data_IF_812349986524
#
_entry.id   IF_812349986524
#
_cell.length_a   1.000
_cell.length_b   1.000
_cell.length_c   1.000
_cell.angle_alpha   90.00
_cell.angle_beta   90.00
_cell.angle_gamma   90.00
#
_symmetry.space_group_name_H-M   'P 1'
#
loop_
_entity.id
_entity.type
_entity.pdbx_description
1 polymer ?
#
# COMPACT_ATOMS: atom_id res chain seq x y z
N UNK A 1 -14.37 -70.58 -0.45
CA UNK A 1 -14.44 -69.21 -1.10
C UNK A 1 -14.24 -68.50 0.07
N UNK A 2 -12.89 -67.44 0.34
CA UNK A 2 -13.50 -66.57 1.48
C UNK A 2 -12.98 -65.48 0.29
N UNK A 3 -13.97 -64.76 0.81
CA UNK A 3 -14.21 -63.32 0.01
C UNK A 3 -13.02 -62.13 1.06
N UNK A 4 -12.17 -61.89 0.61
CA UNK A 4 -11.30 -60.49 1.34
C UNK A 4 -11.59 -59.22 0.88
N UNK A 5 -12.52 -58.93 2.03
CA UNK A 5 -13.05 -57.05 1.72
C UNK A 5 -11.33 -56.59 2.26
N UNK A 6 -10.76 -55.71 1.67
CA UNK A 6 -10.27 -54.36 1.28
C UNK A 6 -10.64 -53.45 2.22
N UNK A 7 -10.52 -52.84 2.98
CA UNK A 7 -11.11 -51.53 4.03
C UNK A 7 -9.90 -50.51 3.45
N UNK A 8 -10.33 -49.93 2.67
CA UNK A 8 -9.22 -48.69 2.54
C UNK A 8 -9.36 -47.53 3.51
N UNK A 9 -8.51 -47.30 4.22
CA UNK A 9 -8.85 -46.10 4.93
C UNK A 9 -8.24 -44.52 3.99
N UNK A 10 -9.24 -43.75 4.07
CA UNK A 10 -8.76 -42.53 3.24
C UNK A 10 -8.60 -41.54 4.52
N UNK A 11 -7.10 -41.66 4.97
CA UNK A 11 -6.25 -40.23 5.93
C UNK A 11 -6.61 -39.41 4.91
N UNK A 12 -7.78 -38.63 5.64
CA UNK A 12 -7.70 -37.27 5.48
C UNK A 12 -6.64 -36.34 6.11
N UNK A 13 -5.59 -35.89 5.38
CA UNK A 13 -4.61 -34.82 5.73
C UNK A 13 -4.88 -33.48 6.33
N UNK A 14 -5.73 -33.06 7.53
CA UNK A 14 -6.27 -31.71 7.83
C UNK A 14 -5.45 -30.77 7.30
N UNK A 15 -5.00 -30.22 6.50
CA UNK A 15 -4.22 -28.93 6.64
C UNK A 15 -4.46 -27.92 7.01
N UNK A 16 -3.81 -27.91 8.49
CA UNK A 16 -3.72 -27.05 9.06
C UNK A 16 -3.32 -25.34 8.91
N UNK A 17 -4.06 -24.71 8.37
CA UNK A 17 -3.83 -23.57 7.72
C UNK A 17 -3.38 -22.48 9.32
N UNK A 18 -2.66 -22.17 9.38
CA UNK A 18 -2.00 -21.30 10.68
C UNK A 18 -2.67 -19.87 10.27
N UNK A 19 -2.95 -19.31 11.05
CA UNK A 19 -3.42 -17.67 10.66
C UNK A 19 -2.26 -16.61 10.06
N UNK A 20 -2.22 -16.43 9.18
CA UNK A 20 -0.96 -15.45 8.93
C UNK A 20 -1.03 -14.47 9.96
N UNK A 21 0.43 -13.96 10.53
CA UNK A 21 0.04 -13.20 11.81
C UNK A 21 0.67 -12.06 10.97
N UNK A 22 -0.19 -10.78 11.58
CA UNK A 22 0.05 -9.62 11.01
C UNK A 22 1.38 -8.66 11.49
N UNK A 23 1.50 -8.03 10.38
CA UNK A 23 3.23 -7.86 10.16
C UNK A 23 2.89 -5.96 10.45
N UNK A 24 3.59 -5.74 11.45
CA UNK A 24 3.94 -3.87 11.20
C UNK A 24 5.61 -3.63 10.99
N UNK A 25 5.67 -2.50 10.25
CA UNK A 25 6.63 -2.17 9.56
C UNK A 25 6.61 -0.30 10.07
N UNK A 26 8.06 -0.33 10.66
CA UNK A 26 8.12 1.28 10.89
C UNK A 26 9.53 1.92 9.65
N UNK A 27 9.12 3.27 10.01
CA UNK A 27 9.70 3.77 9.34
C UNK A 27 9.95 5.31 9.36
N UNK A 28 11.51 5.88 9.58
CA UNK A 28 11.37 7.56 9.48
C UNK A 28 11.68 8.33 8.63
N UNK A 29 11.28 9.69 8.85
CA UNK A 29 11.38 10.54 7.73
C UNK A 29 11.94 11.88 7.78
N UNK A 30 12.50 11.69 6.93
CA UNK A 30 13.68 12.66 6.81
C UNK A 30 13.39 13.37 5.90
N UNK A 31 13.70 14.90 5.89
CA UNK A 31 13.97 16.03 5.21
C UNK A 31 15.26 16.73 5.23
N UNK A 32 15.99 16.12 4.31
CA UNK A 32 17.36 16.74 4.29
C UNK A 32 17.94 15.85 5.44
N UNK A 33 18.87 16.29 6.22
CA UNK A 33 19.89 15.78 6.92
C UNK A 33 18.36 15.44 8.70
N UNK A 34 17.27 16.21 8.58
CA UNK A 34 16.44 15.91 9.94
C UNK A 34 15.32 15.26 9.72
N UNK A 35 15.49 14.61 10.81
CA UNK A 35 13.88 13.60 11.04
C UNK A 35 12.99 14.54 11.67
N UNK A 36 11.53 14.43 10.60
CA UNK A 36 10.52 15.45 10.70
C UNK A 36 9.50 14.41 10.81
N UNK A 37 9.55 13.20 10.60
CA UNK A 37 8.49 12.54 11.17
C UNK A 37 8.47 10.85 11.23
N UNK A 38 7.10 10.06 11.19
CA UNK A 38 7.59 8.43 11.32
C UNK A 38 6.22 8.05 10.37
N UNK A 39 6.52 6.68 10.23
CA UNK A 39 5.53 6.05 9.30
C UNK A 39 5.37 4.90 9.70
N UNK A 40 3.81 4.12 10.50
CA UNK A 40 3.69 3.17 10.94
C UNK A 40 3.03 2.66 9.29
N UNK A 41 3.27 1.26 9.17
CA UNK A 41 2.93 0.29 7.95
C UNK A 41 2.27 -0.63 8.11
N UNK A 42 1.24 -1.13 8.34
CA UNK A 42 0.72 -2.73 8.97
C UNK A 42 -0.01 -3.84 7.62
N UNK A 43 -0.02 -4.44 7.88
CA UNK A 43 -0.77 -5.78 7.19
C UNK A 43 -1.65 -6.26 7.93
N UNK A 44 -2.97 -6.74 7.94
CA UNK A 44 -3.47 -7.63 9.14
C UNK A 44 -4.54 -8.41 8.11
N UNK A 45 -4.45 -9.94 8.55
CA UNK A 45 -4.87 -10.74 7.22
C UNK A 45 -6.41 -10.81 7.87
N UNK A 46 -7.64 -11.13 7.17
CA UNK A 46 -8.76 -10.76 8.14
C UNK A 46 -9.76 -11.88 6.90
N UNK A 47 -9.44 -13.26 7.25
CA UNK A 47 -9.90 -14.55 6.58
C UNK A 47 -9.46 -14.17 5.32
N UNK A 48 -10.48 -14.13 3.86
CA UNK A 48 -10.56 -14.01 2.77
C UNK A 48 -9.89 -12.64 2.08
N UNK A 49 -9.73 -11.67 3.07
CA UNK A 49 -9.07 -10.56 2.77
C UNK A 49 -7.59 -9.99 3.84
N UNK A 50 -7.05 -8.92 3.25
CA UNK A 50 -5.99 -8.52 3.98
C UNK A 50 -5.85 -7.43 3.56
N UNK A 51 -6.23 -6.53 5.08
CA UNK A 51 -6.11 -4.97 5.39
C UNK A 51 -5.07 -4.49 5.31
N UNK A 52 -4.30 -3.41 4.45
CA UNK A 52 -2.92 -2.99 4.81
C UNK A 52 -3.41 -1.67 5.18
N UNK A 53 -2.26 -1.20 6.36
CA UNK A 53 -2.44 0.12 6.65
C UNK A 53 -1.25 1.22 6.69
N UNK A 54 -1.11 2.55 6.70
CA UNK A 54 -0.23 3.47 6.55
C UNK A 54 -0.82 4.44 7.61
N UNK A 55 0.01 4.51 8.52
CA UNK A 55 0.15 6.38 9.54
C UNK A 55 1.11 6.85 9.32
N UNK A 56 0.94 8.01 8.68
CA UNK A 56 2.34 8.68 8.84
C UNK A 56 2.13 10.46 9.19
N UNK A 57 2.76 10.86 10.05
CA UNK A 57 2.93 11.91 10.66
C UNK A 57 4.23 12.64 10.32
N UNK A 58 4.51 13.93 9.54
CA UNK A 58 5.37 15.24 9.22
C UNK A 58 5.38 15.95 9.68
N UNK A 59 6.11 16.85 10.89
CA UNK A 59 6.33 17.91 11.49
C UNK A 59 7.32 18.54 10.44
N UNK A 60 7.10 20.01 9.74
CA UNK A 60 8.32 20.68 9.32
C UNK A 60 7.72 21.97 9.72
N UNK A 61 9.30 22.91 9.88
CA UNK A 61 9.29 23.98 10.28
C UNK A 61 9.64 25.06 8.80
N UNK A 62 9.48 25.51 7.86
CA UNK A 62 9.92 26.13 6.91
C UNK A 62 9.77 27.54 7.41
N UNK A 63 8.68 28.00 7.25
CA UNK A 63 8.27 29.75 7.48
C UNK A 63 7.18 29.46 8.40
N UNK A 64 6.08 28.74 8.64
CA UNK A 64 5.43 28.46 9.58
C UNK A 64 5.28 26.80 10.27
N UNK A 65 5.15 26.27 11.37
CA UNK A 65 5.00 25.28 11.59
C UNK A 65 3.89 24.54 10.63
N UNK A 66 4.29 23.47 10.21
CA UNK A 66 3.15 22.67 9.24
C UNK A 66 3.77 20.86 9.70
N UNK A 67 2.35 20.81 10.19
CA UNK A 67 2.09 19.23 10.29
C UNK A 67 1.07 18.35 9.17
N UNK A 68 1.33 17.38 8.56
CA UNK A 68 0.57 16.55 7.59
C UNK A 68 0.69 15.10 8.47
N UNK A 69 -0.43 14.84 8.47
CA UNK A 69 -0.89 13.37 8.81
C UNK A 69 -1.31 13.29 7.97
N UNK A 70 -0.89 11.74 7.25
CA UNK A 70 -1.60 11.06 5.85
C UNK A 70 -2.24 9.58 6.81
N UNK A 71 -3.32 8.89 6.85
CA UNK A 71 -3.71 8.00 6.97
C UNK A 71 -4.69 7.23 5.41
N UNK A 72 -3.47 6.01 5.31
CA UNK A 72 -4.48 5.24 4.71
C UNK A 72 -5.02 3.79 4.98
N UNK A 73 -6.39 3.45 4.62
CA UNK A 73 -7.01 1.85 4.92
C UNK A 73 -7.39 1.35 3.95
N UNK A 74 -6.11 -0.37 3.30
CA UNK A 74 -6.84 -0.37 2.04
C UNK A 74 -7.08 -1.98 2.59
N UNK A 75 -8.25 -2.56 1.64
CA UNK A 75 -8.11 -3.94 1.53
C UNK A 75 -8.28 -4.49 0.37
N UNK A 76 -7.37 -6.03 0.05
CA UNK A 76 -7.04 -6.63 -0.82
C UNK A 76 -8.56 -7.96 -0.49
N UNK A 77 -8.93 -8.35 -1.42
CA UNK A 77 -9.74 -9.60 -1.57
C UNK A 77 -9.55 -10.47 -2.78
N UNK A 78 -9.19 -11.63 -2.92
CA UNK A 78 -8.21 -12.44 -4.10
C UNK A 78 -7.46 -12.29 -4.79
N UNK A 79 -6.52 -11.36 -3.87
CA UNK A 79 -5.05 -11.02 -4.42
C UNK A 79 -5.39 -9.36 -5.26
N UNK A 80 -6.44 -8.71 -4.99
CA UNK A 80 -6.79 -7.51 -6.03
C UNK A 80 -7.67 -6.33 -4.72
N UNK A 81 -7.27 -5.08 -5.03
CA UNK A 81 -7.72 -3.99 -4.60
C UNK A 81 -9.54 -4.41 -4.21
N UNK A 82 -9.86 -4.24 -2.73
CA UNK A 82 -11.27 -4.36 -2.68
C UNK A 82 -11.86 -2.65 -2.70
N UNK A 83 -11.26 -2.21 -1.16
CA UNK A 83 -11.94 -1.43 -0.97
C UNK A 83 -10.32 -0.27 -0.43
N UNK A 84 -10.21 1.23 -0.93
CA UNK A 84 -9.42 2.05 -0.14
C UNK A 84 -9.85 3.14 0.76
N UNK A 85 -9.50 3.42 1.40
CA UNK A 85 -9.45 5.14 2.23
C UNK A 85 -8.46 5.82 2.50
N UNK A 86 -8.29 6.99 2.04
CA UNK A 86 -7.16 8.31 2.56
C UNK A 86 -7.89 9.57 2.92
N UNK A 87 -7.28 9.53 3.74
CA UNK A 87 -6.77 10.69 4.47
C UNK A 87 -6.22 11.46 4.74
N UNK A 88 -6.25 12.79 4.25
CA UNK A 88 -5.15 13.60 4.70
C UNK A 88 -5.42 14.96 5.66
N UNK A 89 -5.03 14.97 6.38
CA UNK A 89 -5.04 16.44 7.65
C UNK A 89 -3.69 17.54 7.51
N UNK A 90 -3.98 18.36 7.19
CA UNK A 90 -2.83 19.77 7.47
C UNK A 90 -3.30 20.51 8.66
N UNK A 91 -2.24 20.68 9.54
CA UNK A 91 -2.44 21.45 11.14
C UNK A 91 -3.87 20.64 11.58
N UNK A 92 -4.19 19.50 11.53
CA UNK A 92 -5.10 19.14 11.61
C UNK A 92 -6.81 19.15 11.28
N UNK A 93 -6.93 19.74 10.15
CA UNK A 93 -7.62 19.97 9.45
C UNK A 93 -7.97 19.23 7.95
N UNK A 94 -9.05 18.71 7.65
CA UNK A 94 -9.31 17.70 6.28
C UNK A 94 -8.70 19.04 5.57
N UNK A 95 -7.80 18.03 4.29
CA UNK A 95 -7.23 18.97 3.52
C UNK A 95 -7.38 18.15 2.16
N UNK A 96 -7.39 16.61 2.16
CA UNK A 96 -7.79 16.03 0.77
C UNK A 96 -8.40 14.64 1.42
N UNK A 97 -8.81 14.17 0.82
CA UNK A 97 -9.83 12.58 1.04
C UNK A 97 -10.02 11.85 -0.34
N UNK A 98 -9.72 10.43 -0.08
CA UNK A 98 -9.94 9.83 -1.58
C UNK A 98 -10.51 8.10 -1.19
N UNK A 99 -11.89 7.62 -1.62
CA UNK A 99 -12.61 6.72 -1.33
C UNK A 99 -12.54 5.49 -2.76
N UNK A 100 -11.78 4.29 -2.76
CA UNK A 100 -12.20 3.90 -4.05
C UNK A 100 -12.62 2.65 -3.23
N UNK A 101 -13.78 1.99 -4.28
CA UNK A 101 -14.60 0.46 -3.90
C UNK A 101 -14.92 -0.10 -5.04
N UNK A 102 -14.52 -1.14 -5.36
CA UNK A 102 -14.99 -2.60 -6.05
C UNK A 102 -16.31 -2.48 -6.17
N UNK A 103 -17.25 -2.57 -6.98
CA UNK A 103 -19.07 -2.97 -6.90
C UNK A 103 -19.12 -4.13 -7.62
N UNK A 104 -18.27 -4.54 -7.66
CA UNK A 104 -18.76 -6.35 -8.72
C UNK A 104 -18.35 -5.96 -10.14
N UNK A 105 -18.21 -4.49 -10.75
CA UNK A 105 -17.87 -4.48 -12.12
C UNK A 105 -17.02 -3.54 -11.87
N UNK A 106 -17.13 -2.60 -11.54
CA UNK A 106 -15.78 -1.94 -11.67
C UNK A 106 -15.70 -0.89 -10.30
N UNK A 107 -15.00 0.32 -10.02
CA UNK A 107 -14.33 0.86 -9.37
C UNK A 107 -15.04 1.98 -9.31
N UNK A 108 -15.19 2.34 -7.94
CA UNK A 108 -16.20 3.92 -7.93
C UNK A 108 -15.35 4.34 -6.86
N UNK A 109 -14.67 5.76 -7.46
CA UNK A 109 -13.88 6.94 -6.69
C UNK A 109 -14.30 7.66 -6.64
N UNK A 110 -14.63 8.03 -5.62
CA UNK A 110 -14.81 9.68 -5.10
C UNK A 110 -13.44 10.24 -3.88
N UNK A 111 -13.34 11.38 -4.34
CA UNK A 111 -12.45 12.43 -4.29
C UNK A 111 -12.83 13.67 -3.61
N UNK A 112 -12.31 14.21 -2.73
CA UNK A 112 -13.07 15.00 -1.91
C UNK A 112 -14.34 15.48 -2.49
N UNK A 113 -14.82 14.73 -2.15
CA UNK A 113 -16.28 14.67 -1.71
C UNK A 113 -16.79 14.59 -3.32
N UNK A 114 -16.42 14.21 -4.22
CA UNK A 114 -16.51 14.31 -5.97
C UNK A 114 -16.41 12.88 -6.67
N UNK A 115 -17.09 12.71 -7.50
CA UNK A 115 -16.88 11.10 -8.21
C UNK A 115 -16.07 11.81 -9.31
N UNK A 116 -15.30 11.11 -9.58
CA UNK A 116 -13.89 10.79 -10.32
C UNK A 116 -14.47 9.65 -11.32
N UNK A 117 -13.52 9.51 -12.49
CA UNK A 117 -13.95 8.55 -13.34
C UNK A 117 -13.98 7.09 -12.45
N UNK A 118 -14.73 5.98 -13.04
CA UNK A 118 -14.28 4.95 -12.56
C UNK A 118 -13.64 4.28 -13.77
N UNK A 119 -13.14 2.93 -13.53
CA UNK A 119 -12.36 2.03 -14.43
C UNK A 119 -12.67 0.35 -13.99
N UNK A 120 -12.93 -0.37 -15.12
CA UNK A 120 -13.29 -1.96 -14.70
C UNK A 120 -12.14 -3.02 -14.46
N UNK A 121 -10.90 -2.92 -14.51
CA UNK A 121 -9.53 -3.42 -14.67
C UNK A 121 -9.40 -4.25 -13.42
N UNK A 122 -9.22 -4.73 -12.90
CA UNK A 122 -9.24 -5.45 -11.83
C UNK A 122 -6.78 -4.65 -11.43
N UNK A 123 -7.30 -4.22 -9.99
CA UNK A 123 -6.13 -3.66 -9.84
C UNK A 123 -5.43 -4.50 -8.27
N UNK A 124 -4.18 -5.70 -9.08
CA UNK A 124 -3.58 -6.29 -8.38
C UNK A 124 -2.15 -5.37 -7.51
N UNK A 125 -1.85 -4.40 -7.82
CA UNK A 125 -1.11 -3.75 -7.02
C UNK A 125 -0.84 -1.83 -7.16
N UNK A 126 -0.83 -1.38 -6.23
CA UNK A 126 -1.11 -0.05 -5.19
C UNK A 126 -0.16 0.59 -4.77
N UNK A 127 -0.34 1.64 -4.25
CA UNK A 127 0.85 2.64 -3.67
C UNK A 127 1.24 1.98 -2.29
N UNK A 128 0.17 1.40 -1.54
CA UNK A 128 0.28 0.94 -0.23
C UNK A 128 1.29 -0.27 -0.41
N UNK A 129 0.95 -1.02 -1.19
CA UNK A 129 1.77 -2.39 -1.45
C UNK A 129 3.35 -2.37 -1.34
N UNK A 130 3.95 -1.17 -1.93
CA UNK A 130 5.17 -0.49 -2.32
C UNK A 130 5.75 -0.43 -0.48
N UNK A 131 5.43 -0.40 0.56
CA UNK A 131 5.70 -0.62 1.79
C UNK A 131 6.12 -2.06 2.32
N UNK A 132 5.22 -3.26 1.44
CA UNK A 132 5.36 -4.49 1.90
C UNK A 132 6.18 -5.59 0.70
N UNK A 133 6.28 -5.22 -0.41
CA UNK A 133 6.15 -6.19 -1.56
C UNK A 133 7.24 -5.05 -2.84
N UNK A 134 7.99 -5.58 -2.80
CA UNK A 134 8.83 -4.79 -3.98
C UNK A 134 8.19 -5.33 -5.48
N UNK A 135 7.83 -4.25 -6.13
CA UNK A 135 7.31 -4.22 -7.70
C UNK A 135 8.25 -5.24 -8.20
N UNK A 136 8.65 -6.04 -8.86
CA UNK A 136 9.32 -6.66 -9.46
C UNK A 136 8.61 -7.36 -10.51
N UNK A 137 8.54 -6.57 -11.65
CA UNK A 137 7.71 -7.14 -12.88
C UNK A 137 6.55 -6.28 -12.90
N UNK A 138 6.11 -5.52 -11.87
CA UNK A 138 5.02 -4.52 -12.02
C UNK A 138 5.11 -3.25 -13.13
N UNK A 139 4.52 -2.78 -13.97
CA UNK A 139 4.64 -1.64 -14.66
C UNK A 139 3.46 -0.42 -14.56
N UNK A 140 2.28 -0.96 -13.56
CA UNK A 140 1.21 0.02 -13.15
C UNK A 140 1.22 -0.38 -11.66
N UNK A 141 0.53 0.80 -11.02
CA UNK A 141 0.52 1.08 -9.50
C UNK A 141 -0.95 2.00 -9.96
N UNK A 142 -1.73 1.18 -8.98
CA UNK A 142 -2.81 2.03 -8.91
C UNK A 142 -2.26 3.11 -7.53
N UNK A 143 -2.57 4.47 -7.37
CA UNK A 143 -2.98 5.61 -6.25
C UNK A 143 -3.93 5.95 -5.78
N UNK A 144 -4.03 5.52 -4.37
CA UNK A 144 -5.16 5.23 -3.65
C UNK A 144 -5.48 6.79 -3.70
N UNK A 145 -4.60 7.76 -3.28
CA UNK A 145 -4.38 9.21 -3.36
C UNK A 145 -5.18 10.07 -4.00
N UNK A 146 -4.58 9.35 -5.80
CA UNK A 146 -5.07 10.00 -6.66
C UNK A 146 -6.12 9.57 -7.63
N UNK A 147 -6.29 8.54 -7.39
CA UNK A 147 -7.24 7.50 -7.48
C UNK A 147 -7.05 7.27 -9.24
N UNK A 148 -6.17 7.02 -9.70
CA UNK A 148 -5.05 7.07 -11.00
C UNK A 148 -4.27 6.13 -11.20
N UNK A 149 -3.97 5.36 -12.10
CA UNK A 149 -3.09 4.46 -12.45
C UNK A 149 -1.36 5.10 -12.90
N UNK A 150 -0.91 4.91 -12.40
CA UNK A 150 0.59 5.58 -11.94
C UNK A 150 1.34 4.30 -13.00
N UNK A 151 2.78 4.98 -13.45
CA UNK A 151 3.70 3.92 -13.77
C UNK A 151 5.04 3.29 -13.19
N UNK A 152 5.27 2.08 -13.03
CA UNK A 152 6.94 2.00 -12.22
C UNK A 152 7.63 1.82 -13.37
N UNK A 153 8.52 2.38 -13.29
CA UNK A 153 10.29 1.65 -14.27
C UNK A 153 11.36 1.28 -13.30
N UNK A 154 11.89 -0.34 -13.37
CA UNK A 154 12.98 -0.18 -12.65
C UNK A 154 13.85 0.53 -13.33
N UNK A 155 14.77 1.04 -12.48
CA UNK A 155 15.88 1.54 -12.83
C UNK A 155 17.38 0.50 -12.38
N UNK A 156 16.56 -0.66 -12.05
CA UNK A 156 18.20 -1.82 -11.80
C UNK A 156 18.57 -1.73 -10.04
N UNK A 157 19.31 -2.71 -9.41
CA UNK A 157 19.84 -2.77 -8.36
C UNK A 157 18.75 -2.32 -7.51
N UNK A 158 17.31 -3.34 -7.38
CA UNK A 158 16.23 -3.08 -6.81
C UNK A 158 15.84 -1.40 -6.74
N UNK A 159 15.86 -1.40 -7.45
CA UNK A 159 15.43 0.41 -7.74
C UNK A 159 14.40 1.02 -8.62
N UNK A 160 12.88 1.62 -8.07
CA UNK A 160 11.86 1.45 -8.89
C UNK A 160 11.46 3.14 -9.01
N UNK A 161 11.52 3.44 -9.83
CA UNK A 161 10.60 4.90 -10.42
C UNK A 161 8.91 4.93 -10.27
N UNK A 162 8.21 5.44 -9.09
CA UNK A 162 6.76 5.68 -9.67
C UNK A 162 6.84 7.25 -10.37
N UNK A 163 5.93 6.98 -11.26
CA UNK A 163 5.12 8.36 -11.89
C UNK A 163 4.37 8.76 -12.26
N UNK A 164 3.07 9.76 -11.63
CA UNK A 164 2.22 9.68 -11.69
C UNK A 164 1.53 10.36 -12.85
N UNK A 165 0.36 10.95 -12.73
CA UNK A 165 -0.40 11.50 -14.36
C UNK A 165 -0.03 13.18 -14.23
N UNK A 166 0.99 13.57 -13.57
CA UNK A 166 1.25 14.45 -13.62
C UNK A 166 2.50 14.65 -13.48
N UNK A 167 3.51 13.84 -13.78
CA UNK A 167 4.97 13.50 -14.31
C UNK A 167 5.66 13.91 -13.03
N UNK A 168 4.97 13.37 -11.56
CA UNK A 168 5.81 13.70 -10.43
C UNK A 168 6.55 12.15 -10.11
N UNK A 169 7.92 11.46 -9.68
CA UNK A 169 8.52 10.84 -9.40
C UNK A 169 8.10 10.82 -7.99
N UNK A 170 8.81 9.14 -7.59
CA UNK A 170 9.26 8.77 -6.18
C UNK A 170 9.69 7.83 -6.82
N UNK A 171 11.28 7.63 -5.83
CA UNK A 171 12.05 6.54 -5.95
C UNK A 171 11.63 5.22 -5.02
N UNK A 172 12.10 4.17 -5.10
CA UNK A 172 11.93 2.88 -4.24
C UNK A 172 12.96 2.56 -4.41
N UNK A 173 13.70 1.78 -3.50
CA UNK A 173 14.99 1.35 -3.17
C UNK A 173 14.54 -0.66 -1.95
N UNK A 174 15.08 -1.37 -2.74
CA UNK A 174 14.55 -2.48 -1.66
C UNK A 174 15.65 -3.42 -1.17
N UNK A 175 16.11 -3.89 -0.17
CA UNK A 175 16.59 -4.55 0.01
C UNK A 175 16.11 -5.99 0.51
N UNK A 176 16.33 -7.33 -0.21
CA UNK A 176 15.85 -8.59 0.15
C UNK A 176 14.81 -8.79 0.19
N UNK A 177 14.27 -7.86 -0.67
CA UNK A 177 12.47 -7.81 -1.20
C UNK A 177 11.83 -6.75 -0.13
N UNK A 178 12.66 -5.64 0.76
CA UNK A 178 12.04 -5.38 1.74
C UNK A 178 12.02 -3.69 1.45
N UNK A 179 11.25 -2.94 1.42
CA UNK A 179 11.67 -1.37 1.18
C UNK A 179 12.98 -1.30 2.08
N UNK A 180 13.33 -0.39 1.71
CA UNK A 180 14.62 -0.09 2.11
C UNK A 180 14.94 1.71 2.63
N UNK A 181 14.34 2.18 1.48
CA UNK A 181 14.09 3.69 1.71
C UNK A 181 13.16 4.05 0.76
N UNK A 182 12.80 5.38 0.62
CA UNK A 182 11.71 6.05 -0.49
C UNK A 182 12.00 7.40 -0.45
N UNK A 183 12.31 7.87 -2.32
CA UNK A 183 12.30 9.57 -1.66
C UNK A 183 10.97 9.88 -2.40
N UNK A 184 10.28 10.53 -1.75
CA UNK A 184 8.92 11.48 -2.16
C UNK A 184 9.07 12.60 -2.37
N UNK A 185 8.42 13.07 -3.70
CA UNK A 185 8.24 14.32 -4.17
C UNK A 185 6.03 14.33 -3.73
N UNK A 186 6.04 15.66 -2.97
CA UNK A 186 4.94 15.80 -2.24
C UNK A 186 4.77 17.78 -2.09
N UNK A 187 4.46 18.04 -1.69
CA UNK A 187 3.99 19.23 -0.96
C UNK A 187 5.17 19.65 -0.17
N UNK A 188 5.90 18.79 0.20
CA UNK A 188 6.98 18.68 0.75
C UNK A 188 8.56 17.48 0.35
N UNK A 189 9.08 17.81 -0.23
CA UNK A 189 10.15 16.54 -0.46
C UNK A 189 10.43 15.53 0.74
N UNK A 190 10.67 14.50 1.14
CA UNK A 190 11.35 14.21 1.72
C UNK A 190 11.60 12.18 1.38
N UNK A 191 12.50 11.86 2.26
CA UNK A 191 13.12 10.60 2.19
C UNK A 191 12.54 9.93 3.43
N UNK A 192 11.85 8.30 3.01
CA UNK A 192 11.54 7.77 4.01
C UNK A 192 12.72 6.42 4.60
N UNK A 193 13.09 6.19 5.66
CA UNK A 193 14.06 5.26 5.53
C UNK A 193 13.37 3.93 6.40
N UNK A 194 14.05 2.75 6.36
CA UNK A 194 13.26 1.78 7.00
C UNK A 194 13.97 1.50 8.42
N UNK A 195 13.43 1.32 9.80
CA UNK A 195 13.83 1.06 10.83
C UNK A 195 14.26 -0.46 11.13
N UNK A 196 15.18 0.06 11.27
CA UNK A 196 16.15 -2.08 11.42
C UNK A 196 15.73 -2.54 12.52
#
# INVERSE_FOLDING_TARGET
MFSHFITIWFLLSAVSHKPSEGKVLYFDIYMKDSMVGTLRAAIDPMGPQTQYSSDTSVKVKVLKKLKVDYEYLVTYEDGYLFESNVDVLVNEKPHAEAYTKWNGTEYRIIKNGKKELSFNDKVPYSTILLFFREPAGIEHCYSEMDGSINTIIPLGNHSYKKINSKGRENIYSYQDGKLKSASISGLVAFTIMARD
#
